data_IF_287192828110
#
_entry.id   IF_287192828110
#
_cell.length_a   1.000
_cell.length_b   1.000
_cell.length_c   1.000
_cell.angle_alpha   90.00
_cell.angle_beta   90.00
_cell.angle_gamma   90.00
#
_symmetry.space_group_name_H-M   'P 1'
#
loop_
_entity.id
_entity.type
_entity.pdbx_description
1 polymer ?
#
# COMPACT_ATOMS: atom_id res chain seq x y z
N UNK A 1 -32.67 -15.95 18.82
CA UNK A 1 -32.56 -15.32 17.28
C UNK A 1 -31.37 -14.35 17.65
N UNK A 2 -30.31 -14.61 17.19
CA UNK A 2 -29.29 -13.95 18.09
C UNK A 2 -29.05 -12.98 16.21
N UNK A 3 -29.29 -11.30 16.78
CA UNK A 3 -29.16 -10.47 15.98
C UNK A 3 -28.04 -10.71 15.26
N UNK A 4 -27.41 -10.63 14.43
CA UNK A 4 -26.58 -10.55 13.29
C UNK A 4 -26.20 -9.06 12.99
N UNK A 5 -25.29 -8.29 13.93
CA UNK A 5 -24.80 -7.36 14.38
C UNK A 5 -24.28 -6.90 12.98
N UNK A 6 -25.00 -6.00 12.09
CA UNK A 6 -24.00 -5.63 10.90
C UNK A 6 -23.10 -4.31 11.25
N UNK A 7 -22.06 -4.74 10.57
CA UNK A 7 -20.78 -4.05 10.84
C UNK A 7 -21.26 -2.71 10.22
N UNK A 8 -21.28 -1.44 10.72
CA UNK A 8 -21.21 -0.39 9.86
C UNK A 8 -20.04 0.07 9.32
N UNK A 9 -19.91 0.01 7.84
CA UNK A 9 -18.72 0.40 7.13
C UNK A 9 -18.97 1.57 6.68
N UNK A 10 -20.02 2.64 7.27
CA UNK A 10 -19.97 4.03 7.00
C UNK A 10 -18.52 4.96 7.39
N UNK A 11 -17.89 4.97 8.24
CA UNK A 11 -16.70 5.43 9.14
C UNK A 11 -15.62 5.23 8.02
N UNK A 12 -15.55 4.08 7.82
CA UNK A 12 -14.34 3.35 6.70
C UNK A 12 -14.31 3.59 5.46
N UNK A 13 -16.14 4.13 4.95
CA UNK A 13 -15.79 4.57 3.40
C UNK A 13 -15.40 6.11 3.72
N UNK A 14 -15.97 6.53 4.47
CA UNK A 14 -15.88 8.23 4.64
C UNK A 14 -13.71 8.43 4.90
N UNK A 15 -13.36 8.15 5.29
CA UNK A 15 -12.24 7.74 5.65
C UNK A 15 -11.46 7.50 4.40
N UNK A 16 -11.71 6.66 3.86
CA UNK A 16 -11.43 6.21 2.49
C UNK A 16 -11.30 7.57 1.73
N UNK A 17 -12.95 7.91 1.45
CA UNK A 17 -12.85 8.88 0.64
C UNK A 17 -12.01 10.25 0.62
N UNK A 18 -11.85 10.47 2.46
CA UNK A 18 -10.58 11.32 2.62
C UNK A 18 -9.04 11.34 2.30
N UNK A 19 -8.93 9.95 2.21
CA UNK A 19 -7.66 9.47 1.66
C UNK A 19 -7.29 9.53 0.27
N UNK A 20 -8.31 9.27 -0.54
CA UNK A 20 -8.78 9.33 -2.42
C UNK A 20 -8.50 11.15 -2.40
N UNK A 21 -9.07 11.98 -1.97
CA UNK A 21 -8.80 13.39 -1.91
C UNK A 21 -7.39 13.88 -1.71
N UNK A 22 -6.83 13.10 -0.37
CA UNK A 22 -5.47 13.38 -0.41
C UNK A 22 -4.65 13.47 -1.12
N UNK A 23 -5.09 11.98 -1.72
CA UNK A 23 -4.18 11.15 -2.95
C UNK A 23 -4.00 12.39 -4.05
N UNK A 24 -5.14 12.39 -4.34
CA UNK A 24 -5.31 13.74 -5.16
C UNK A 24 -4.73 15.21 -5.04
N UNK A 25 -4.85 15.39 -4.31
CA UNK A 25 -4.07 16.81 -4.06
C UNK A 25 -2.64 16.57 -3.86
N UNK A 26 -2.27 15.71 -3.56
CA UNK A 26 -0.44 15.23 -3.27
C UNK A 26 0.27 15.63 -4.96
N UNK A 27 -0.79 14.50 -5.72
CA UNK A 27 -0.66 14.41 -7.04
C UNK A 27 -0.87 15.70 -7.65
N UNK A 28 -1.43 17.15 -7.69
CA UNK A 28 -2.15 17.96 -8.22
C UNK A 28 -0.94 18.84 -7.76
N UNK A 29 -1.13 19.47 -6.36
CA UNK A 29 -0.29 20.52 -5.37
C UNK A 29 1.08 20.40 -4.79
N UNK A 30 1.55 18.91 -5.25
CA UNK A 30 2.81 18.50 -4.22
C UNK A 30 4.23 18.71 -5.05
N UNK A 31 5.07 19.32 -5.48
CA UNK A 31 6.58 18.99 -6.73
C UNK A 31 7.31 17.93 -5.73
N UNK A 32 7.60 16.74 -6.57
CA UNK A 32 8.33 15.81 -6.57
C UNK A 32 9.87 16.08 -6.00
N UNK A 33 10.11 17.02 -6.68
CA UNK A 33 11.40 17.59 -6.88
C UNK A 33 12.42 18.32 -5.12
N UNK A 34 11.49 18.56 -4.35
CA UNK A 34 12.12 18.74 -2.83
C UNK A 34 12.74 17.72 -2.77
N UNK A 35 14.15 17.77 -2.40
CA UNK A 35 14.72 16.76 -2.35
C UNK A 35 15.25 17.54 -0.60
N UNK A 36 15.75 16.97 0.44
CA UNK A 36 16.09 17.07 1.43
C UNK A 36 17.91 16.34 1.85
N UNK A 37 18.73 17.08 1.73
CA UNK A 37 20.30 16.37 1.74
C UNK A 37 20.89 16.27 3.18
N UNK A 38 21.17 15.02 3.82
CA UNK A 38 21.69 15.74 5.11
C UNK A 38 22.92 14.62 5.21
N UNK A 39 24.01 15.04 5.54
CA UNK A 39 25.83 14.64 5.52
C UNK A 39 25.41 13.81 6.89
N UNK A 40 25.75 12.96 7.13
CA UNK A 40 26.66 12.18 8.58
C UNK A 40 27.53 11.61 8.57
N UNK A 41 28.62 11.42 9.03
CA UNK A 41 29.82 11.10 9.02
C UNK A 41 30.23 10.54 7.58
N UNK A 42 30.23 10.79 6.37
CA UNK A 42 30.43 10.92 5.33
C UNK A 42 29.29 10.05 3.82
N UNK A 43 28.48 9.93 4.68
CA UNK A 43 27.27 9.52 4.16
C UNK A 43 26.53 10.55 3.74
N UNK A 44 26.09 10.68 2.08
CA UNK A 44 25.46 11.74 1.76
C UNK A 44 23.66 10.97 1.34
N UNK A 45 22.86 10.91 1.93
CA UNK A 45 21.68 10.84 1.66
C UNK A 45 20.50 11.76 1.38
N UNK A 46 20.24 11.56 0.33
CA UNK A 46 18.81 12.66 -0.37
C UNK A 46 17.74 11.82 -0.20
N UNK A 47 16.84 12.35 0.81
CA UNK A 47 15.55 11.85 0.94
C UNK A 47 14.46 12.87 0.29
N UNK A 48 13.45 12.55 -0.31
CA UNK A 48 12.33 13.12 -1.49
C UNK A 48 11.07 12.83 -0.23
N UNK A 49 10.87 13.76 0.44
CA UNK A 49 9.79 13.43 1.85
C UNK A 49 8.26 13.47 0.99
N UNK A 50 8.40 14.32 -0.24
CA UNK A 50 7.10 14.23 -0.90
C UNK A 50 6.85 13.04 -1.35
N UNK A 51 7.69 12.27 -2.44
CA UNK A 51 7.68 10.86 -3.20
C UNK A 51 7.49 10.41 -1.55
N UNK A 52 7.67 10.07 -1.00
CA UNK A 52 7.48 9.05 0.16
C UNK A 52 5.82 9.38 1.06
N UNK A 53 5.56 11.22 1.34
CA UNK A 53 4.23 10.70 1.45
C UNK A 53 3.14 10.34 0.52
N UNK A 54 3.53 10.61 -0.88
CA UNK A 54 2.53 10.06 -1.81
C UNK A 54 2.42 8.32 -1.59
N UNK A 55 3.33 7.61 -1.35
CA UNK A 55 3.94 6.26 -1.35
C UNK A 55 2.56 5.85 0.23
N UNK A 56 3.31 6.69 1.28
CA UNK A 56 2.35 6.23 2.04
C UNK A 56 0.71 6.50 2.19
N UNK A 57 0.55 7.68 2.02
CA UNK A 57 -1.00 8.04 1.79
C UNK A 57 -1.74 7.41 0.33
N UNK A 58 -0.90 6.86 -0.92
CA UNK A 58 -1.34 5.94 -1.61
C UNK A 58 -1.52 4.58 -0.92
N UNK A 59 -0.71 3.96 -0.12
CA UNK A 59 -0.91 2.94 0.48
C UNK A 59 -1.95 2.77 0.60
N UNK A 60 -2.27 3.59 2.16
CA UNK A 60 -3.08 3.58 3.24
C UNK A 60 -4.68 3.49 2.24
N UNK A 61 -4.92 4.23 1.32
CA UNK A 61 -5.81 4.54 0.32
C UNK A 61 -6.43 3.53 -0.23
N UNK A 62 -5.00 2.70 -0.87
CA UNK A 62 -5.51 1.35 -1.06
C UNK A 62 -5.77 0.15 -0.59
N UNK A 63 -5.27 -0.14 0.63
CA UNK A 63 -5.41 -1.02 1.66
C UNK A 63 -6.99 -0.58 1.93
N UNK A 64 -7.32 0.39 2.68
CA UNK A 64 -8.69 0.48 3.03
C UNK A 64 -9.74 -0.20 1.56
N UNK A 65 -9.47 0.80 0.54
CA UNK A 65 -10.49 0.04 -0.55
C UNK A 65 -10.39 -1.24 -0.40
N UNK A 66 -8.92 -1.65 -0.68
CA UNK A 66 -9.02 -3.26 -1.26
C UNK A 66 -9.65 -4.15 -0.32
N UNK A 67 -9.17 -3.95 1.28
CA UNK A 67 -9.77 -4.56 2.54
C UNK A 67 -11.52 -4.39 2.12
N UNK A 68 -12.13 -3.26 2.37
CA UNK A 68 -13.55 -2.81 2.00
C UNK A 68 -14.19 -3.69 0.56
N UNK A 69 -13.15 -4.01 -0.48
CA UNK A 69 -13.60 -4.64 -1.62
C UNK A 69 -13.79 -6.12 -1.54
N UNK A 70 -12.89 -7.00 -0.74
CA UNK A 70 -12.53 -8.19 -0.40
C UNK A 70 -13.41 -8.66 0.88
N UNK A 71 -14.09 -7.90 1.66
CA UNK A 71 -14.50 -7.69 3.27
C UNK A 71 -12.97 -8.53 3.87
N UNK A 72 -11.75 -8.78 3.94
CA UNK A 72 -10.96 -9.11 4.19
C UNK A 72 -9.13 -8.13 4.55
N UNK A 73 -8.81 -7.93 5.32
CA UNK A 73 -8.07 -6.80 5.88
C UNK A 73 -6.34 -7.02 5.29
N UNK A 74 -6.21 -8.17 5.31
CA UNK A 74 -5.04 -9.13 5.40
C UNK A 74 -4.73 -9.43 3.67
N UNK A 75 -5.95 -9.57 2.95
CA UNK A 75 -5.79 -9.33 1.59
C UNK A 75 -5.79 -7.99 0.96
N UNK A 76 -6.26 -7.37 1.31
CA UNK A 76 -6.65 -5.92 0.71
C UNK A 76 -5.06 -5.53 1.14
N UNK A 77 -4.24 -5.22 2.42
CA UNK A 77 -2.80 -5.08 2.52
C UNK A 77 -2.15 -5.55 1.90
N UNK A 78 -2.03 -6.93 1.86
CA UNK A 78 -1.01 -7.57 0.62
C UNK A 78 -0.83 -7.63 -1.07
N UNK A 79 -2.51 -7.09 -0.98
CA UNK A 79 -2.23 -6.66 -2.84
C UNK A 79 -2.51 -4.73 -2.92
N UNK A 80 -2.55 -4.61 -2.02
CA UNK A 80 -1.79 -2.69 -1.88
C UNK A 80 -0.69 -2.64 -2.10
N UNK A 81 -0.17 -3.61 -1.03
CA UNK A 81 1.68 -4.08 -0.97
C UNK A 81 1.96 -4.17 -2.20
N UNK A 82 1.72 -5.55 -3.38
CA UNK A 82 1.98 -5.39 -4.24
C UNK A 82 2.00 -4.13 -5.35
N UNK A 83 0.88 -3.77 -5.43
CA UNK A 83 0.76 -2.73 -6.04
C UNK A 83 1.69 -1.22 -6.16
N UNK A 84 1.90 -0.78 -4.89
CA UNK A 84 2.86 0.10 -4.40
C UNK A 84 4.16 -0.45 -4.70
N UNK A 85 4.70 -1.58 -4.93
CA UNK A 85 6.58 -2.40 -5.04
C UNK A 85 6.70 -2.36 -6.15
N UNK A 86 5.11 -2.92 -7.44
CA UNK A 86 5.37 -2.34 -8.53
C UNK A 86 5.58 -0.87 -9.08
N UNK A 87 4.86 0.16 -8.43
CA UNK A 87 5.06 1.42 -8.54
C UNK A 87 6.59 2.01 -8.04
N UNK A 88 6.98 1.43 -7.30
CA UNK A 88 8.37 2.07 -6.58
C UNK A 88 9.85 1.27 -7.57
N UNK A 89 9.47 -0.16 -8.31
CA UNK A 89 10.19 -0.30 -9.14
C UNK A 89 10.11 0.22 -10.29
N UNK A 90 8.96 1.02 -10.47
CA UNK A 90 8.75 1.52 -11.92
C UNK A 90 9.60 3.00 -11.82
N UNK A 91 9.41 3.74 -10.68
CA UNK A 91 9.85 4.83 -9.99
C UNK A 91 11.84 4.64 -10.25
N UNK A 92 12.38 3.45 -9.61
CA UNK A 92 13.55 3.10 -9.91
C UNK A 92 13.82 2.56 -11.16
N UNK A 93 13.22 2.42 -11.85
CA UNK A 93 13.53 2.76 -13.35
C UNK A 93 14.12 0.36 -13.70
N UNK A 94 13.66 -0.20 -12.84
CA UNK A 94 13.93 -1.64 -12.47
C UNK A 94 12.68 -2.30 -12.94
N UNK A 95 11.79 -1.72 -13.46
CA UNK A 95 10.74 -2.85 -13.44
C UNK A 95 10.45 -2.72 -15.11
N UNK A 96 10.97 -4.24 -14.79
CA UNK A 96 10.65 -4.67 -16.16
C UNK A 96 10.06 -6.51 -15.59
N UNK A 97 9.41 -6.97 -16.95
CA UNK A 97 8.31 -8.26 -16.66
C UNK A 97 8.69 -9.08 -15.22
N UNK A 98 10.43 -9.38 -15.61
CA UNK A 98 10.84 -10.59 -14.63
C UNK A 98 10.66 -10.09 -13.27
N UNK A 99 10.86 -8.76 -13.21
CA UNK A 99 11.06 -7.96 -11.93
C UNK A 99 9.59 -8.74 -11.11
N UNK A 100 8.37 -8.17 -11.95
CA UNK A 100 6.63 -8.13 -11.81
C UNK A 100 6.75 -9.64 -11.48
N UNK A 101 7.09 -10.33 -12.07
CA UNK A 101 7.07 -12.14 -12.11
C UNK A 101 7.12 -12.19 -10.42
N UNK A 102 8.73 -12.34 -10.12
CA UNK A 102 9.57 -12.66 -9.08
C UNK A 102 8.65 -12.01 -8.00
N UNK A 103 7.95 -10.40 -8.31
CA UNK A 103 7.00 -10.44 -6.95
C UNK A 103 5.94 -10.80 -6.66
N UNK A 104 5.30 -10.94 -7.57
CA UNK A 104 3.88 -11.87 -7.66
C UNK A 104 4.40 -13.11 -7.21
N UNK A 105 5.09 -13.98 -7.35
CA UNK A 105 5.11 -15.11 -6.67
C UNK A 105 5.77 -14.84 -5.63
N UNK A 106 6.55 -14.00 -5.03
CA UNK A 106 6.46 -14.03 -3.29
C UNK A 106 5.29 -13.41 -2.42
N UNK A 107 4.56 -12.49 -3.19
CA UNK A 107 3.25 -12.24 -2.71
C UNK A 107 2.29 -13.07 -3.01
N UNK A 108 2.06 -14.21 -3.62
CA UNK A 108 1.37 -15.36 -3.85
C UNK A 108 1.79 -16.26 -2.46
N UNK A 109 3.37 -16.23 -2.68
CA UNK A 109 3.58 -17.38 -1.39
C UNK A 109 3.20 -16.78 -0.30
N UNK A 110 3.47 -15.89 -0.30
CA UNK A 110 2.50 -15.41 1.28
C UNK A 110 1.15 -15.54 1.62
N UNK A 111 0.78 -15.46 0.93
CA UNK A 111 -0.73 -15.03 0.76
C UNK A 111 -1.19 -17.08 1.00
N UNK A 112 -0.14 -17.77 0.52
CA UNK A 112 -0.25 -19.48 0.58
C UNK A 112 0.12 -19.66 2.28
N UNK A 113 0.92 -19.59 2.39
CA UNK A 113 2.03 -19.74 3.83
C UNK A 113 0.43 -19.37 4.95
N UNK A 114 0.25 -18.08 4.65
CA UNK A 114 -0.95 -17.74 5.99
C UNK A 114 -2.59 -18.11 5.77
N UNK A 115 -2.81 -18.87 4.58
CA UNK A 115 -3.99 -19.36 4.51
C UNK A 115 -3.55 -21.06 4.85
N UNK A 116 -2.34 -21.50 4.80
CA UNK A 116 -2.40 -22.58 5.33
C UNK A 116 -2.15 -22.56 6.62
N UNK A 117 -1.63 -21.77 7.06
CA UNK A 117 -1.25 -21.16 9.06
C UNK A 117 -2.76 -21.46 9.67
N UNK A 118 -3.86 -21.07 9.04
CA UNK A 118 -5.01 -20.76 9.46
C UNK A 118 -5.82 -22.13 9.45
N UNK A 119 -5.74 -23.21 8.75
CA UNK A 119 -5.64 -24.41 8.21
C UNK A 119 -5.39 -25.23 9.59
N UNK A 120 -4.45 -24.82 10.04
CA UNK A 120 -3.61 -25.84 11.12
C UNK A 120 -4.08 -25.18 12.80
N UNK A 121 -4.93 -24.58 12.64
CA UNK A 121 -5.19 -24.35 14.00
C UNK A 121 -6.78 -23.81 14.41
N UNK A 122 -7.91 -24.97 13.53
CA UNK A 122 -8.74 -25.49 13.27
C UNK A 122 -8.67 -26.64 13.55
#
# INVERSE_FOLDING_TARGET
MTRVHRRNFLPTAIVNLALWIGCVLIVFFVNPEKSFQFSVFSFQLKAFPNIFLFFLAFTLSLTLTLALLFGNTRRGFLISLFFIFILLLRLLKIAHWWTILVLGIVFSTLEAYFVRRKQKTI
#
